data_IF_321151619393
#
_entry.id   IF_321151619393
#
_cell.length_a   1.000
_cell.length_b   1.000
_cell.length_c   1.000
_cell.angle_alpha   90.00
_cell.angle_beta   90.00
_cell.angle_gamma   90.00
#
_symmetry.space_group_name_H-M   'P 1'
#
loop_
_entity.id
_entity.type
_entity.pdbx_description
1 polymer ?
#
# COMPACT_ATOMS: atom_id res chain seq x y z
N UNK A 1 8.76 -14.03 25.69
CA UNK A 1 8.94 -15.39 26.17
C UNK A 1 9.86 -15.71 25.34
N UNK A 2 10.83 -17.21 25.74
CA UNK A 2 11.85 -17.34 25.04
C UNK A 2 11.25 -18.79 24.30
N UNK A 3 11.43 -19.12 22.83
CA UNK A 3 11.44 -20.79 22.79
C UNK A 3 12.31 -20.63 21.19
N UNK A 4 12.08 -22.03 20.65
CA UNK A 4 12.28 -22.53 19.24
C UNK A 4 11.11 -22.25 18.49
N UNK A 5 9.95 -22.57 18.85
CA UNK A 5 8.95 -23.08 18.34
C UNK A 5 7.54 -22.35 19.50
N UNK A 6 6.79 -21.75 19.02
CA UNK A 6 6.00 -21.14 19.74
C UNK A 6 4.43 -21.06 19.58
N UNK A 7 3.07 -21.37 20.38
CA UNK A 7 2.22 -20.98 19.88
C UNK A 7 1.27 -20.52 21.19
N UNK A 8 0.73 -19.38 20.83
CA UNK A 8 0.06 -18.60 21.89
C UNK A 8 -1.22 -18.33 21.64
N UNK A 9 -2.87 -18.87 22.46
CA UNK A 9 -3.70 -17.42 22.54
C UNK A 9 -4.05 -16.95 23.57
N UNK A 10 -4.46 -15.86 23.08
CA UNK A 10 -4.25 -14.65 24.20
C UNK A 10 -6.22 -14.31 24.15
N UNK A 11 -6.62 -13.84 25.06
CA UNK A 11 -7.91 -13.75 25.19
C UNK A 11 -8.50 -12.50 26.22
N UNK A 12 -8.92 -11.70 25.87
CA UNK A 12 -8.89 -10.31 27.29
C UNK A 12 -9.39 -9.04 26.40
N UNK A 13 -9.67 -8.16 27.75
CA UNK A 13 -9.66 -6.67 27.67
C UNK A 13 -8.63 -5.73 27.23
N UNK A 14 -7.83 -6.52 28.15
CA UNK A 14 -6.28 -5.15 27.91
C UNK A 14 -5.26 -6.20 28.00
N UNK A 15 -4.14 -6.64 27.78
CA UNK A 15 -2.82 -6.80 27.74
C UNK A 15 -1.74 -6.00 26.73
N UNK A 16 -0.80 -6.59 27.20
CA UNK A 16 0.56 -6.13 26.70
C UNK A 16 1.17 -7.46 26.20
N UNK A 17 1.85 -7.75 25.42
CA UNK A 17 2.95 -8.87 25.07
C UNK A 17 3.85 -8.82 24.32
N UNK A 18 5.01 -9.29 24.92
CA UNK A 18 5.90 -9.12 24.09
C UNK A 18 6.82 -10.92 24.02
N UNK A 19 7.13 -11.05 22.66
CA UNK A 19 7.54 -12.21 22.16
C UNK A 19 8.57 -13.01 21.42
N UNK A 20 9.64 -13.59 21.54
CA UNK A 20 10.78 -13.77 20.94
C UNK A 20 11.56 -15.47 20.86
N UNK A 21 11.15 -15.82 19.38
CA UNK A 21 10.90 -17.05 19.10
C UNK A 21 11.84 -17.40 17.36
N UNK A 22 11.92 -18.29 17.07
CA UNK A 22 12.18 -18.83 15.75
C UNK A 22 11.37 -19.24 14.83
N UNK A 23 10.01 -20.06 15.07
CA UNK A 23 8.79 -19.89 15.08
C UNK A 23 7.90 -19.61 16.14
N UNK A 24 6.65 -18.97 15.44
CA UNK A 24 5.91 -18.35 16.25
C UNK A 24 4.65 -18.14 15.92
N UNK A 25 3.07 -18.80 15.85
CA UNK A 25 2.35 -18.64 15.99
C UNK A 25 1.17 -18.36 16.86
N UNK A 26 0.83 -17.06 16.98
CA UNK A 26 0.04 -16.07 17.67
C UNK A 26 -1.72 -16.19 17.18
N UNK A 27 -2.49 -16.42 18.15
CA UNK A 27 -3.88 -16.00 18.10
C UNK A 27 -4.21 -14.75 19.00
N UNK A 28 -4.35 -13.52 18.79
CA UNK A 28 -5.24 -12.88 20.14
C UNK A 28 -6.68 -12.25 19.57
N UNK A 29 -7.26 -11.98 20.70
CA UNK A 29 -8.88 -11.46 20.81
C UNK A 29 -8.81 -10.96 21.69
N UNK A 30 -9.41 -9.31 21.48
CA UNK A 30 -9.28 -8.86 22.77
C UNK A 30 -9.73 -7.29 22.17
N UNK A 31 -10.20 -6.49 23.00
CA UNK A 31 -10.28 -5.11 23.41
C UNK A 31 -9.55 -4.02 22.66
N UNK A 32 -8.83 -3.83 23.78
CA UNK A 32 -7.05 -3.39 23.64
C UNK A 32 -5.92 -4.15 23.74
N UNK A 33 -4.86 -3.70 22.81
CA UNK A 33 -3.83 -4.36 23.61
C UNK A 33 -2.50 -4.07 22.35
N UNK A 34 -1.39 -3.98 22.56
CA UNK A 34 -0.14 -3.93 22.22
C UNK A 34 0.57 -5.12 22.53
N UNK A 35 1.52 -5.48 21.00
CA UNK A 35 1.89 -6.87 20.82
C UNK A 35 3.56 -6.89 20.03
N UNK A 36 4.41 -6.74 20.41
CA UNK A 36 5.63 -6.65 20.00
C UNK A 36 6.18 -8.28 19.76
N UNK A 37 6.60 -8.06 18.23
CA UNK A 37 7.36 -10.10 18.12
C UNK A 37 8.66 -9.94 17.94
N UNK A 38 9.47 -10.73 17.61
CA UNK A 38 10.98 -10.33 17.21
C UNK A 38 11.44 -12.00 17.02
N UNK A 39 11.79 -12.12 15.77
CA UNK A 39 12.98 -13.35 15.10
C UNK A 39 12.37 -13.93 13.81
N UNK A 40 12.15 -14.98 13.71
CA UNK A 40 12.30 -15.34 11.85
C UNK A 40 11.16 -15.56 11.10
N UNK A 41 9.96 -16.75 11.49
CA UNK A 41 9.04 -17.06 10.70
C UNK A 41 7.81 -16.64 11.82
N UNK A 42 6.91 -15.96 11.74
CA UNK A 42 5.59 -15.12 12.23
C UNK A 42 4.20 -15.78 11.62
N UNK A 43 3.65 -15.95 11.98
CA UNK A 43 1.88 -16.18 12.09
C UNK A 43 1.24 -15.67 12.65
N UNK A 44 0.43 -14.74 12.70
CA UNK A 44 0.08 -13.98 13.68
C UNK A 44 -1.67 -13.47 13.10
N UNK A 45 -2.69 -13.85 14.19
CA UNK A 45 -4.12 -13.38 13.72
C UNK A 45 -4.74 -12.92 14.47
N UNK A 46 -4.89 -11.32 14.45
CA UNK A 46 -5.35 -10.48 15.45
C UNK A 46 -6.93 -10.25 14.95
N UNK A 47 -7.66 -10.32 15.74
CA UNK A 47 -8.97 -9.57 16.14
C UNK A 47 -9.54 -9.27 17.60
N UNK A 48 -10.14 -7.27 17.04
CA UNK A 48 -10.04 -6.45 18.49
C UNK A 48 -10.65 -4.81 17.87
N UNK A 49 -11.06 -4.56 19.07
CA UNK A 49 -11.30 -3.02 18.71
C UNK A 49 -10.38 -2.22 18.56
N UNK A 50 -9.31 -1.62 18.74
CA UNK A 50 -8.11 -1.19 19.28
C UNK A 50 -6.72 -2.35 19.53
N UNK A 51 -5.91 -1.95 18.49
CA UNK A 51 -4.61 -3.01 18.83
C UNK A 51 -3.31 -2.06 17.98
N UNK A 52 -2.03 -2.02 18.44
CA UNK A 52 -1.11 -1.71 18.18
C UNK A 52 0.01 -3.44 17.72
N UNK A 53 0.65 -3.26 16.60
CA UNK A 53 1.69 -4.53 16.47
C UNK A 53 2.76 -3.93 16.15
N UNK A 54 3.80 -4.53 16.66
CA UNK A 54 5.30 -4.15 16.21
C UNK A 54 6.32 -5.54 15.90
N UNK A 55 6.31 -5.78 14.64
CA UNK A 55 6.90 -6.89 14.16
C UNK A 55 8.26 -6.91 13.32
N UNK A 56 9.16 -7.65 14.04
CA UNK A 56 10.55 -7.65 13.29
C UNK A 56 11.13 -8.66 12.92
N UNK A 57 10.85 -9.38 11.66
CA UNK A 57 11.14 -10.37 10.81
C UNK A 57 11.79 -11.08 9.52
N UNK A 58 12.11 -12.37 9.66
CA UNK A 58 12.61 -12.31 8.35
C UNK A 58 11.11 -12.98 7.46
N UNK A 59 10.07 -13.76 7.87
CA UNK A 59 9.36 -13.95 7.31
C UNK A 59 8.09 -14.17 7.97
N UNK A 60 7.23 -13.15 7.98
CA UNK A 60 5.64 -12.38 8.37
C UNK A 60 4.42 -12.58 7.73
N UNK A 61 3.86 -13.24 8.16
CA UNK A 61 2.41 -13.05 8.26
C UNK A 61 1.49 -12.78 9.19
N UNK A 62 0.34 -11.70 8.81
CA UNK A 62 -0.54 -11.38 9.51
C UNK A 62 -1.54 -10.85 9.41
N UNK A 63 -2.88 -11.26 9.74
CA UNK A 63 -4.13 -11.60 9.32
C UNK A 63 -4.71 -10.27 10.52
N UNK A 64 -5.24 -9.06 10.30
CA UNK A 64 -5.94 -8.07 11.21
C UNK A 64 -6.99 -7.83 10.80
N UNK A 65 -8.23 -8.04 11.94
CA UNK A 65 -9.51 -7.62 11.35
C UNK A 65 -9.85 -7.31 12.75
N UNK A 66 -10.49 -5.76 12.96
CA UNK A 66 -10.71 -4.64 13.47
C UNK A 66 -11.47 -3.25 13.16
N UNK A 67 -11.15 -2.24 14.32
CA UNK A 67 -11.88 -0.98 14.19
C UNK A 67 -10.80 -0.09 14.20
N UNK A 68 -10.06 -0.02 14.70
CA UNK A 68 -8.90 1.06 15.10
C UNK A 68 -7.18 -0.08 14.97
N UNK A 69 -6.20 -0.07 14.28
CA UNK A 69 -5.38 -0.76 14.26
C UNK A 69 -4.10 0.09 13.79
N UNK A 70 -2.79 -0.01 14.52
CA UNK A 70 -1.52 0.36 14.13
C UNK A 70 -0.27 -0.59 14.04
N UNK A 71 0.10 -0.39 12.56
CA UNK A 71 0.98 -1.80 12.38
C UNK A 71 2.62 -1.19 12.27
N UNK A 72 3.19 -1.56 12.57
CA UNK A 72 4.78 -1.91 12.14
C UNK A 72 5.20 -3.01 12.14
N UNK A 73 5.97 -2.96 10.49
CA UNK A 73 6.92 -4.04 10.27
C UNK A 73 7.57 -3.86 9.46
N UNK A 74 8.68 -4.33 10.04
CA UNK A 74 10.19 -4.65 9.55
C UNK A 74 10.44 -6.27 8.98
N UNK A 75 10.97 -5.99 7.58
CA UNK A 75 11.04 -7.49 7.69
C UNK A 75 11.69 -8.09 6.05
N UNK A 76 11.98 -9.33 5.75
CA UNK A 76 12.59 -9.45 4.50
C UNK A 76 11.19 -9.93 3.75
N UNK A 77 10.52 -10.79 4.19
CA UNK A 77 9.16 -11.67 3.41
C UNK A 77 8.30 -10.90 4.53
N UNK A 78 7.16 -10.47 3.83
CA UNK A 78 5.98 -9.67 4.22
C UNK A 78 4.75 -9.90 3.92
N UNK A 79 3.98 -10.56 3.99
CA UNK A 79 2.50 -10.82 3.97
C UNK A 79 1.45 -10.14 4.87
N UNK A 80 0.47 -9.50 4.51
CA UNK A 80 -0.58 -8.97 5.03
C UNK A 80 -1.63 -8.79 4.93
N UNK A 81 -2.57 -9.25 5.67
CA UNK A 81 -3.92 -9.01 5.34
C UNK A 81 -5.19 -8.11 6.20
N UNK A 82 -5.64 -7.08 5.64
CA UNK A 82 -6.05 -6.29 6.67
C UNK A 82 -7.91 -5.67 6.44
N UNK A 83 -8.65 -6.19 7.24
CA UNK A 83 -10.19 -5.56 7.29
C UNK A 83 -10.70 -4.41 8.53
N UNK A 84 -10.92 -3.51 8.01
CA UNK A 84 -12.11 -3.19 8.91
C UNK A 84 -12.36 -1.60 8.86
N UNK A 85 -12.18 -0.94 9.58
CA UNK A 85 -12.29 0.62 9.12
C UNK A 85 -11.33 1.87 9.28
N UNK A 86 -10.37 1.56 10.48
CA UNK A 86 -9.49 3.03 10.60
C UNK A 86 -8.17 2.53 10.37
N UNK A 87 -6.96 2.45 10.01
CA UNK A 87 -5.45 2.29 9.84
C UNK A 87 -4.60 3.20 9.49
N UNK A 88 -3.25 2.57 10.54
CA UNK A 88 -1.91 3.51 9.89
C UNK A 88 -0.88 2.32 10.16
N UNK A 89 -0.50 2.10 8.77
CA UNK A 89 0.43 1.03 8.55
C UNK A 89 2.04 1.52 8.10
N UNK A 90 2.93 1.25 9.07
CA UNK A 90 4.28 1.41 8.22
C UNK A 90 5.24 -0.01 7.72
N UNK A 91 5.97 -0.26 6.73
CA UNK A 91 6.69 -1.39 6.35
C UNK A 91 7.78 -1.26 5.99
N UNK A 92 8.45 -1.77 6.45
CA UNK A 92 10.26 -1.72 5.82
C UNK A 92 10.98 -2.98 5.25
N UNK A 93 11.26 -3.28 4.20
CA UNK A 93 12.26 -4.41 4.05
C UNK A 93 11.96 -4.88 2.42
N UNK A 94 11.97 -5.77 1.80
CA UNK A 94 12.29 -6.38 0.60
C UNK A 94 11.01 -7.09 -0.30
N UNK A 95 10.42 -7.73 0.17
CA UNK A 95 9.52 -8.30 -0.61
C UNK A 95 8.14 -8.13 0.72
N UNK A 96 6.98 -7.30 0.18
CA UNK A 96 5.99 -7.08 0.89
C UNK A 96 4.35 -7.44 -0.07
N UNK A 97 3.87 -8.16 0.20
CA UNK A 97 2.63 -8.11 0.18
C UNK A 97 1.25 -8.07 0.83
N UNK A 98 0.29 -6.99 0.55
CA UNK A 98 -0.29 -6.52 1.31
C UNK A 98 -1.91 -6.42 0.62
N UNK A 99 -2.81 -7.33 1.53
CA UNK A 99 -4.53 -6.61 0.94
C UNK A 99 -5.49 -6.50 1.88
N UNK A 100 -5.71 -4.92 1.47
CA UNK A 100 -6.60 -3.75 2.39
C UNK A 100 -8.26 -3.74 2.08
N UNK A 101 -8.75 -4.07 3.02
CA UNK A 101 -9.63 -3.99 3.02
C UNK A 101 -10.60 -2.95 3.95
N UNK A 102 -11.54 -1.98 3.67
CA UNK A 102 -12.06 -0.98 4.84
C UNK A 102 -12.30 0.72 4.14
N UNK A 103 -12.27 1.28 5.00
CA UNK A 103 -13.16 2.33 4.96
C UNK A 103 -12.15 3.89 5.11
N UNK A 104 -10.82 3.46 5.78
CA UNK A 104 -9.84 4.92 5.96
C UNK A 104 -8.56 3.98 6.41
N UNK A 105 -7.85 4.04 5.07
CA UNK A 105 -6.17 3.43 5.64
C UNK A 105 -5.26 4.48 5.60
N UNK A 106 -4.32 4.93 5.80
CA UNK A 106 -2.81 5.46 5.79
C UNK A 106 -1.75 4.77 5.72
N UNK A 107 -0.50 4.58 4.76
CA UNK A 107 0.10 3.09 4.13
C UNK A 107 1.19 3.75 4.05
N UNK A 108 2.79 3.87 5.03
CA UNK A 108 3.76 4.19 4.75
C UNK A 108 4.51 2.45 3.89
N UNK A 109 5.38 2.47 3.05
CA UNK A 109 5.88 1.64 2.71
C UNK A 109 6.69 1.87 1.95
N UNK A 110 8.52 0.73 2.24
CA UNK A 110 9.97 1.14 2.38
C UNK A 110 10.68 0.58 1.64
N UNK A 111 11.04 0.39 0.61
CA UNK A 111 11.99 -1.23 0.43
C UNK A 111 12.26 -1.04 -1.03
N UNK A 112 11.72 -2.24 -1.92
CA UNK A 112 12.49 -3.00 -2.99
C UNK A 112 11.31 -3.74 -4.09
N UNK A 113 10.49 -4.53 -3.63
CA UNK A 113 8.88 -5.06 -3.98
C UNK A 113 7.84 -4.93 -3.08
N UNK A 114 7.02 -4.62 -4.21
CA UNK A 114 5.94 -4.51 -3.41
C UNK A 114 4.67 -4.78 -4.31
N UNK A 115 4.04 -5.45 -3.63
CA UNK A 115 2.19 -6.28 -4.51
C UNK A 115 1.46 -5.72 -3.24
N UNK A 116 0.44 -4.76 -3.78
CA UNK A 116 -0.69 -4.08 -3.04
C UNK A 116 -2.16 -4.08 -3.89
N UNK A 117 -2.96 -4.76 -3.06
CA UNK A 117 -4.62 -4.54 -3.56
C UNK A 117 -4.94 -3.67 -2.59
N UNK A 118 -6.07 -2.85 -2.97
CA UNK A 118 -7.13 -2.42 -2.05
C UNK A 118 -8.39 -1.73 -2.33
N UNK A 119 -9.18 -1.89 -1.37
CA UNK A 119 -10.81 -2.13 -1.82
C UNK A 119 -11.27 -1.30 -0.73
N UNK A 120 -10.91 0.05 -0.83
CA UNK A 120 -11.52 1.31 -0.12
C UNK A 120 -12.34 2.22 -0.11
N UNK A 121 -13.04 3.02 0.72
CA UNK A 121 -13.17 4.72 0.66
C UNK A 121 -12.18 5.93 0.26
N UNK A 122 -11.70 5.64 1.26
CA UNK A 122 -10.26 6.53 1.15
C UNK A 122 -8.73 6.04 1.88
N UNK A 123 -7.87 6.02 1.38
CA UNK A 123 -7.03 5.91 1.44
C UNK A 123 -5.48 6.85 0.63
N UNK A 124 -4.52 7.32 1.64
CA UNK A 124 -3.73 7.69 1.65
C UNK A 124 -2.22 6.56 1.57
N UNK A 125 -1.15 7.11 0.52
CA UNK A 125 -0.44 6.48 0.76
C UNK A 125 1.02 7.11 0.29
N UNK A 126 2.02 6.42 1.17
CA UNK A 126 3.29 7.22 0.42
C UNK A 126 3.99 5.87 -0.15
N UNK A 127 5.16 5.47 -0.85
CA UNK A 127 5.69 4.52 -1.58
C UNK A 127 7.01 5.31 -1.59
N UNK A 128 7.89 4.09 -1.18
CA UNK A 128 9.51 4.47 -1.76
C UNK A 128 10.64 3.21 -1.92
N UNK A 129 11.04 3.11 -3.14
CA UNK A 129 11.89 2.06 -3.63
C UNK A 129 11.80 1.44 -5.10
N UNK A 130 11.90 0.01 -5.62
CA UNK A 130 12.33 -0.21 -6.52
C UNK A 130 11.20 -0.79 -7.77
N UNK A 131 10.12 -1.70 -7.24
CA UNK A 131 9.48 -2.21 -8.31
C UNK A 131 8.23 -2.71 -7.21
N UNK A 132 7.00 -1.62 -7.84
CA UNK A 132 5.94 -1.54 -7.54
C UNK A 132 4.79 -2.05 -8.39
N UNK A 133 4.05 -3.04 -7.68
CA UNK A 133 2.48 -3.49 -8.30
C UNK A 133 1.44 -3.06 -7.39
N UNK A 134 0.44 -2.23 -8.06
CA UNK A 134 -0.43 -1.92 -7.17
C UNK A 134 -1.98 -1.76 -7.78
N UNK A 135 -2.84 -2.40 -7.30
CA UNK A 135 -4.09 -2.26 -8.01
C UNK A 135 -5.26 -1.83 -6.87
N UNK A 136 -6.02 -1.43 -7.66
CA UNK A 136 -7.11 -0.48 -6.44
C UNK A 136 -8.35 0.01 -6.85
N UNK A 137 -8.90 0.13 -6.27
CA UNK A 137 -11.30 -0.10 -6.40
C UNK A 137 -11.77 0.48 -5.26
N UNK A 138 -11.57 1.83 -5.43
CA UNK A 138 -12.10 2.94 -4.84
C UNK A 138 -12.41 3.82 -4.93
N UNK A 139 -13.12 5.03 -3.71
CA UNK A 139 -13.57 6.86 -4.38
C UNK A 139 -12.75 7.85 -3.95
N UNK A 140 -11.78 7.61 -3.23
CA UNK A 140 -10.79 8.90 -3.05
C UNK A 140 -9.69 8.52 -2.41
N UNK A 141 -8.51 9.06 -3.23
CA UNK A 141 -6.84 8.10 -3.27
C UNK A 141 -5.98 9.46 -3.77
N UNK A 142 -5.25 9.49 -2.41
CA UNK A 142 -3.78 10.33 -2.78
C UNK A 142 -2.71 9.56 -2.34
N UNK A 143 -1.61 9.93 -3.12
CA UNK A 143 -0.94 8.97 -3.38
C UNK A 143 0.66 10.02 -3.66
N UNK A 144 1.86 9.23 -2.88
CA UNK A 144 3.16 9.93 -3.17
C UNK A 144 3.66 8.64 -3.83
N UNK A 145 4.40 8.67 -4.84
CA UNK A 145 5.18 7.40 -5.16
C UNK A 145 6.71 8.12 -5.70
N UNK A 146 7.88 7.53 -5.31
CA UNK A 146 9.19 7.80 -5.21
C UNK A 146 10.11 6.64 -5.82
N UNK A 147 10.68 6.55 -6.79
CA UNK A 147 11.57 5.16 -6.96
C UNK A 147 11.47 4.64 -8.69
N UNK A 148 11.95 3.50 -8.67
CA UNK A 148 11.80 2.69 -10.19
C UNK A 148 10.53 1.68 -9.97
N UNK A 149 10.00 1.89 -11.50
CA UNK A 149 9.89 0.70 -12.43
C UNK A 149 8.35 0.53 -11.38
N UNK A 150 7.20 0.81 -12.04
CA UNK A 150 5.86 1.14 -11.69
C UNK A 150 5.10 0.44 -12.47
N UNK A 151 3.72 -0.42 -11.99
CA UNK A 151 2.64 -0.48 -12.29
C UNK A 151 1.52 -0.17 -11.63
N UNK A 152 0.56 0.37 -12.22
CA UNK A 152 -1.05 0.75 -11.37
C UNK A 152 -2.31 0.60 -11.96
N UNK A 153 -2.66 -0.44 -11.59
CA UNK A 153 -4.25 -0.03 -12.33
C UNK A 153 -5.36 0.47 -11.36
N UNK A 154 -6.18 1.41 -11.76
CA UNK A 154 -7.29 2.17 -10.96
C UNK A 154 -8.51 2.33 -11.54
N UNK A 155 -9.23 2.02 -10.59
CA UNK A 155 -10.85 2.25 -10.88
C UNK A 155 -11.67 3.09 -9.63
N UNK A 156 -11.78 3.93 -9.51
CA UNK A 156 -12.30 5.31 -8.92
C UNK A 156 -13.34 6.51 -9.13
N UNK A 157 -13.77 7.17 -8.50
CA UNK A 157 -14.28 8.35 -8.71
C UNK A 157 -13.45 9.45 -8.56
N UNK A 158 -12.62 9.79 -7.68
CA UNK A 158 -11.55 10.71 -7.29
C UNK A 158 -10.15 10.42 -7.13
N UNK A 159 -9.01 11.00 -7.82
CA UNK A 159 -7.66 10.27 -7.76
C UNK A 159 -6.72 11.55 -8.06
N UNK A 160 -5.73 11.44 -6.43
CA UNK A 160 -4.75 12.36 -6.93
C UNK A 160 -3.54 11.55 -6.80
N UNK A 161 -2.30 11.90 -7.60
CA UNK A 161 -0.98 11.45 -7.70
C UNK A 161 0.62 12.40 -7.79
N UNK A 162 1.46 11.73 -7.36
CA UNK A 162 2.49 12.75 -7.61
C UNK A 162 3.43 11.49 -7.59
N UNK A 163 3.93 11.39 -8.73
CA UNK A 163 5.17 10.21 -8.89
C UNK A 163 6.62 11.20 -9.54
N UNK A 164 7.70 10.43 -8.58
CA UNK A 164 8.71 10.71 -8.97
C UNK A 164 10.01 9.47 -9.08
N UNK A 165 10.07 9.24 -10.23
CA UNK A 165 11.01 8.35 -10.79
C UNK A 165 11.23 7.47 -12.30
N UNK A 166 11.49 6.36 -12.59
CA UNK A 166 11.89 6.19 -14.25
C UNK A 166 11.00 5.13 -14.18
N UNK A 167 10.42 4.91 -15.41
CA UNK A 167 9.54 3.45 -16.08
C UNK A 167 8.23 3.17 -15.15
N UNK A 168 7.09 3.80 -15.68
CA UNK A 168 6.00 3.56 -15.35
C UNK A 168 4.82 3.61 -16.41
N UNK A 169 4.16 2.19 -15.87
CA UNK A 169 2.68 2.33 -16.50
C UNK A 169 1.43 2.09 -15.72
N UNK A 170 0.29 2.96 -16.40
CA UNK A 170 -0.61 3.13 -15.49
C UNK A 170 -1.94 3.02 -16.45
N UNK A 171 -3.27 2.46 -15.92
CA UNK A 171 -4.25 2.26 -16.12
C UNK A 171 -5.45 2.76 -15.05
N UNK A 172 -6.06 3.65 -15.73
CA UNK A 172 -7.28 4.61 -15.07
C UNK A 172 -8.44 4.83 -16.19
N UNK A 173 -9.56 4.78 -14.82
CA UNK A 173 -11.02 4.29 -15.76
C UNK A 173 -11.67 4.77 -14.28
N UNK A 174 -11.64 6.60 -14.46
CA UNK A 174 -12.39 6.84 -13.50
C UNK A 174 -13.15 8.38 -14.15
N UNK A 175 -13.65 9.13 -12.93
CA UNK A 175 -14.44 10.60 -12.83
C UNK A 175 -13.45 11.94 -13.08
N UNK A 176 -12.27 11.72 -12.13
CA UNK A 176 -11.94 12.94 -11.59
C UNK A 176 -10.65 12.32 -11.35
N UNK A 177 -9.45 12.69 -11.91
CA UNK A 177 -8.02 12.15 -12.41
C UNK A 177 -6.89 13.49 -12.00
N UNK A 178 -5.97 13.59 -11.03
CA UNK A 178 -5.13 14.58 -11.17
C UNK A 178 -3.73 14.22 -10.92
N UNK A 179 -2.44 14.32 -11.62
CA UNK A 179 -1.20 14.08 -11.57
C UNK A 179 0.02 14.36 -12.36
N UNK A 180 0.53 14.98 -11.22
CA UNK A 180 1.99 15.24 -11.69
C UNK A 180 3.06 14.43 -11.53
N UNK A 181 3.99 14.12 -12.98
CA UNK A 181 5.01 13.10 -13.27
C UNK A 181 6.16 13.73 -13.17
N UNK A 182 7.76 12.82 -12.80
CA UNK A 182 8.97 13.38 -12.83
C UNK A 182 9.55 12.58 -12.88
N UNK A 183 10.65 12.74 -14.10
CA UNK A 183 11.26 11.74 -14.86
C UNK A 183 11.75 10.87 -16.17
N UNK A 184 11.60 9.74 -16.50
CA UNK A 184 11.70 8.99 -17.44
C UNK A 184 11.05 7.91 -17.73
N UNK A 185 10.25 7.64 -19.23
CA UNK A 185 9.51 6.88 -19.74
C UNK A 185 7.96 6.35 -18.54
N UNK A 186 7.35 7.23 -19.21
CA UNK A 186 5.86 6.61 -18.73
C UNK A 186 4.92 6.51 -20.01
N UNK A 187 3.95 5.37 -19.69
CA UNK A 187 2.78 4.76 -20.50
C UNK A 187 1.83 4.91 -19.91
N UNK A 188 0.57 5.77 -19.79
CA UNK A 188 -0.75 6.21 -19.10
C UNK A 188 -1.92 5.90 -19.95
N UNK A 189 -2.35 5.16 -19.92
CA UNK A 189 -4.12 5.08 -20.55
C UNK A 189 -4.87 5.63 -19.25
N UNK A 190 -5.59 6.04 -20.12
CA UNK A 190 -7.05 6.46 -19.36
C UNK A 190 -8.37 6.88 -20.08
N UNK A 191 -9.31 6.11 -18.88
CA UNK A 191 -10.65 6.25 -19.55
C UNK A 191 -11.08 6.88 -18.28
N UNK A 192 -12.20 8.38 -19.09
CA UNK A 192 -12.95 8.96 -17.35
C UNK A 192 -13.25 10.29 -18.09
N UNK A 193 -13.63 11.24 -17.42
CA UNK A 193 -14.47 12.44 -17.45
C UNK A 193 -13.50 13.05 -16.63
N UNK A 194 -12.85 14.63 -17.05
CA UNK A 194 -11.91 15.36 -15.95
C UNK A 194 -10.90 15.13 -15.66
N UNK A 195 -9.93 15.02 -16.53
CA UNK A 195 -8.10 14.89 -16.13
C UNK A 195 -7.77 15.37 -16.53
N UNK A 196 -6.50 15.86 -15.50
CA UNK A 196 -5.58 16.98 -15.25
C UNK A 196 -4.30 16.33 -15.15
N UNK A 197 -3.26 16.01 -15.87
CA UNK A 197 -1.87 15.38 -16.28
C UNK A 197 -0.68 16.82 -16.30
N UNK A 198 0.12 17.06 -15.38
CA UNK A 198 1.26 17.68 -15.44
C UNK A 198 2.89 16.24 -16.31
N UNK A 199 3.20 16.38 -17.05
CA UNK A 199 4.56 15.48 -16.91
C UNK A 199 5.69 16.75 -17.29
N UNK A 200 6.79 15.99 -16.75
CA UNK A 200 8.35 16.40 -16.55
C UNK A 200 9.02 15.27 -16.94
N UNK A 201 9.61 15.71 -18.38
CA UNK A 201 11.25 14.24 -18.73
C UNK A 201 11.01 14.42 -19.85
N UNK A 202 11.22 12.91 -19.97
CA UNK A 202 11.66 12.16 -21.56
C UNK A 202 10.74 10.76 -21.75
N UNK A 203 10.39 10.71 -22.95
CA UNK A 203 9.74 9.32 -23.35
C UNK A 203 8.42 9.06 -22.69
N UNK A 204 7.00 10.19 -22.98
CA UNK A 204 5.80 9.43 -22.51
C UNK A 204 4.77 9.10 -24.03
N UNK A 205 4.32 8.89 -23.38
CA UNK A 205 3.12 7.76 -24.06
C UNK A 205 1.99 7.62 -23.60
N UNK A 206 0.61 8.33 -24.40
CA UNK A 206 -0.70 8.79 -23.47
C UNK A 206 -1.67 8.37 -24.23
N UNK A 207 -2.34 7.51 -24.05
CA UNK A 207 -3.40 7.20 -24.85
C UNK A 207 -4.43 7.60 -24.03
N UNK A 208 -5.39 8.39 -24.48
CA UNK A 208 -7.21 9.00 -23.79
C UNK A 208 -8.27 8.57 -24.84
N UNK A 209 -9.26 8.15 -24.16
CA UNK A 209 -10.84 8.58 -24.49
C UNK A 209 -11.58 9.22 -23.81
N UNK A 210 -12.76 9.97 -24.24
CA UNK A 210 -13.30 10.88 -23.44
C UNK A 210 -12.69 12.48 -23.83
N UNK A 211 -14.05 13.28 -22.35
CA UNK A 211 -13.71 15.04 -22.63
C UNK A 211 -12.63 15.24 -21.65
N UNK A 212 -11.43 15.97 -22.53
CA UNK A 212 -10.37 16.27 -21.81
C UNK A 212 -10.26 18.09 -21.25
N UNK A 213 -10.13 18.14 -19.91
CA UNK A 213 -10.47 19.22 -19.31
C UNK A 213 -8.61 20.06 -19.51
N UNK A 214 -7.51 19.35 -18.99
CA UNK A 214 -6.71 20.48 -19.28
C UNK A 214 -4.99 18.83 -19.55
N UNK A 215 -4.19 19.16 -20.37
CA UNK A 215 -2.99 19.40 -20.53
C UNK A 215 -1.51 19.44 -20.78
N UNK A 216 -0.46 19.24 -19.74
CA UNK A 216 0.87 20.40 -19.84
C UNK A 216 1.81 19.52 -19.96
N UNK A 217 2.82 20.04 -21.10
CA UNK A 217 3.84 19.42 -20.78
C UNK A 217 4.73 19.70 -21.27
N UNK A 218 6.07 19.25 -20.51
CA UNK A 218 7.11 20.18 -20.85
C UNK A 218 8.31 19.56 -21.84
N UNK A 219 9.09 19.77 -23.06
CA UNK A 219 9.53 19.42 -24.30
C UNK A 219 9.87 18.08 -24.92
N UNK A 220 10.32 17.66 -25.72
CA UNK A 220 9.93 17.95 -27.34
C UNK A 220 9.53 15.87 -27.67
N UNK A 221 9.16 15.25 -27.14
CA UNK A 221 8.60 14.23 -28.02
C UNK A 221 7.29 13.57 -27.54
N UNK A 222 6.45 14.23 -27.64
CA UNK A 222 4.91 13.58 -27.23
C UNK A 222 4.02 13.03 -28.51
N UNK A 223 3.93 11.60 -28.14
CA UNK A 223 2.80 10.82 -28.97
C UNK A 223 1.26 10.82 -28.88
N UNK A 224 0.06 11.90 -28.64
CA UNK A 224 -1.45 11.49 -28.37
C UNK A 224 -2.01 10.63 -29.04
N UNK A 225 -2.23 9.99 -28.91
CA UNK A 225 -3.15 8.87 -29.80
C UNK A 225 -4.48 9.12 -29.40
N UNK A 226 -5.50 9.77 -30.40
CA UNK A 226 -6.80 10.23 -29.92
C UNK A 226 -7.87 9.02 -30.74
#
# INVERSE_FOLDING_TARGET
>A
MFGYDYETEMFGYHYATEMFGYHCETEMLGYLYETEMFGYDYETEMFGYLYATEMFGYHCKTEMLGYHYETEMLGYHCETEMFGYDYETEMFGYHYETEMFGYHYETEMFGYHYETEIFEYYYETEMFGYHYETEMFEYHYETEMFGYDYETEMFGDHYETEIFGYHYETEIFEYYYETEMFGDHYETEMFGYHCETEMFGYHYETEMSDDITELIYSDVLCSIKA
#
